data_IF_693569225871
#
_entry.id   IF_693569225871
#
_cell.length_a   1.000
_cell.length_b   1.000
_cell.length_c   1.000
_cell.angle_alpha   90.00
_cell.angle_beta   90.00
_cell.angle_gamma   90.00
#
_symmetry.space_group_name_H-M   'P 1'
#
loop_
_entity.id
_entity.type
_entity.pdbx_description
1 polymer ?
#
# COMPACT_ATOMS: atom_id res chain seq x y z
N UNK A 1 9.12 -3.54 -2.24
CA UNK A 1 9.06 -2.30 -1.09
C UNK A 1 8.95 -2.57 0.45
N UNK A 2 9.53 -2.79 0.90
CA UNK A 2 9.31 -3.57 2.55
C UNK A 2 8.53 -2.98 3.15
N UNK A 3 8.35 -1.46 2.71
CA UNK A 3 6.81 -0.77 3.67
C UNK A 3 5.65 -1.72 2.95
N UNK A 4 5.73 -2.02 1.70
CA UNK A 4 4.65 -2.73 1.18
C UNK A 4 4.31 -4.28 1.96
N UNK A 5 5.19 -4.86 2.30
CA UNK A 5 5.40 -5.76 2.96
C UNK A 5 4.66 -6.32 4.25
N UNK A 6 5.88 -4.86 4.79
CA UNK A 6 5.00 -4.84 6.51
C UNK A 6 3.34 -4.58 5.96
N UNK A 7 2.95 -3.91 5.49
CA UNK A 7 1.54 -3.16 5.81
C UNK A 7 0.47 -4.44 4.78
N UNK A 8 1.16 -5.89 3.75
CA UNK A 8 0.24 -6.52 3.91
C UNK A 8 0.30 -7.85 5.12
N UNK A 9 1.39 -7.70 5.40
CA UNK A 9 1.61 -9.02 6.63
C UNK A 9 0.85 -8.57 7.71
N UNK A 10 0.72 -7.18 8.02
CA UNK A 10 -0.25 -7.29 9.15
C UNK A 10 -1.60 -6.79 8.98
N UNK A 11 -1.97 -6.56 7.96
CA UNK A 11 -3.57 -6.12 7.80
C UNK A 11 -3.11 -4.50 7.55
N UNK A 12 -1.94 -3.90 7.83
CA UNK A 12 -2.31 -2.23 8.27
C UNK A 12 -2.79 -1.53 6.94
N UNK A 13 -3.13 -0.24 6.70
CA UNK A 13 -3.13 0.48 5.79
C UNK A 13 -2.01 1.66 5.82
N UNK A 14 -1.58 2.09 4.65
CA UNK A 14 -0.45 2.79 4.16
C UNK A 14 -0.96 4.16 3.91
N UNK A 15 -0.76 5.11 4.88
CA UNK A 15 -0.62 6.54 4.62
C UNK A 15 0.81 7.00 3.70
N UNK A 16 0.49 7.38 2.80
CA UNK A 16 1.60 8.15 1.64
C UNK A 16 1.17 8.55 0.14
N UNK A 17 2.03 9.89 0.10
CA UNK A 17 2.17 10.61 -1.30
C UNK A 17 2.48 9.94 -2.01
N UNK A 18 3.77 8.97 -1.88
CA UNK A 18 3.99 8.31 -3.07
C UNK A 18 3.27 7.38 -4.17
N UNK A 19 1.57 7.38 -4.32
CA UNK A 19 1.24 6.68 -4.64
C UNK A 19 1.60 5.61 -5.84
N UNK A 20 2.34 6.55 -6.64
CA UNK A 20 2.88 5.39 -7.97
C UNK A 20 3.88 4.42 -7.58
N UNK A 21 5.04 4.50 -6.41
CA UNK A 21 6.03 3.46 -6.33
C UNK A 21 4.76 2.37 -5.25
N UNK A 22 3.66 2.77 -4.82
CA UNK A 22 2.82 1.54 -4.30
C UNK A 22 1.48 0.96 -5.26
N UNK A 23 1.16 1.32 -6.33
CA UNK A 23 -0.31 1.43 -7.34
C UNK A 23 0.19 -0.26 -7.59
N UNK A 24 0.80 -0.79 -7.95
CA UNK A 24 1.22 -2.50 -7.95
C UNK A 24 0.38 -3.15 -7.21
N UNK A 25 1.16 -2.43 -5.83
CA UNK A 25 1.02 -3.00 -4.64
C UNK A 25 -0.87 -3.26 -4.26
N UNK A 26 -1.47 -2.12 -4.78
CA UNK A 26 -2.62 -1.57 -4.37
C UNK A 26 -3.59 -2.38 -5.18
N UNK A 27 -3.08 -2.49 -6.42
CA UNK A 27 -4.09 -3.22 -7.81
C UNK A 27 -3.89 -4.58 -7.45
N UNK A 28 -2.90 -5.35 -7.23
CA UNK A 28 -2.76 -6.71 -7.09
C UNK A 28 -2.21 -7.40 -5.90
N UNK A 29 -1.75 -6.74 -4.73
CA UNK A 29 -1.93 -7.36 -3.86
C UNK A 29 -2.50 -6.91 -2.45
N UNK A 30 -3.64 -6.18 -2.73
CA UNK A 30 -4.66 -5.62 -2.05
C UNK A 30 -4.19 -4.82 -0.81
N UNK A 31 -2.86 -4.00 -1.39
CA UNK A 31 -2.54 -2.61 -0.04
C UNK A 31 -3.49 -1.80 -0.21
N UNK A 32 -4.42 -1.08 0.89
CA UNK A 32 -4.94 -0.35 1.02
C UNK A 32 -3.99 1.23 1.43
N UNK A 33 -4.61 1.91 0.62
CA UNK A 33 -3.86 3.34 0.52
C UNK A 33 -4.81 4.17 1.12
N UNK A 34 -4.38 4.64 1.88
CA UNK A 34 -5.46 6.11 2.57
C UNK A 34 -5.43 7.02 2.12
N UNK A 35 -6.49 8.15 1.66
CA UNK A 35 -6.80 9.35 0.90
C UNK A 35 -6.22 9.04 -0.46
N UNK A 36 -6.26 7.75 -1.38
CA UNK A 36 -6.11 7.56 -2.47
C UNK A 36 -7.55 6.95 -2.85
N UNK A 37 -8.28 7.17 -2.54
CA UNK A 37 -10.25 6.88 -3.05
C UNK A 37 -10.49 8.20 -3.94
#
# INVERSE_FOLDING_TARGET
MWIAACALTYDLPLATPNLKDYEDFRLHHGLRILGAD
#
